data_IF_833691517775
#
_entry.id   IF_833691517775
#
_cell.length_a   1.000
_cell.length_b   1.000
_cell.length_c   1.000
_cell.angle_alpha   90.00
_cell.angle_beta   90.00
_cell.angle_gamma   90.00
#
_symmetry.space_group_name_H-M   'P 1'
#
loop_
_entity.id
_entity.type
_entity.pdbx_description
1 polymer ?
#
# COMPACT_ATOMS: atom_id res chain seq x y z
N UNK A 1 14.96 -2.07 16.20
CA UNK A 1 14.06 -2.71 15.15
C UNK A 1 13.04 -2.07 14.47
N UNK A 2 13.41 -2.22 13.04
CA UNK A 2 12.48 -1.39 12.10
C UNK A 2 11.57 -2.04 11.70
N UNK A 3 10.02 -1.44 12.48
CA UNK A 3 8.75 -1.45 12.55
C UNK A 3 8.33 -1.61 10.72
N UNK A 4 7.56 -2.65 10.47
CA UNK A 4 7.03 -2.79 9.04
C UNK A 4 6.00 -2.39 8.95
N UNK A 5 5.94 -1.18 7.65
CA UNK A 5 4.68 -0.72 7.45
C UNK A 5 3.65 -1.56 7.02
N UNK A 6 2.80 -1.23 7.68
CA UNK A 6 1.44 -2.01 7.05
C UNK A 6 0.73 -0.86 6.10
N UNK A 7 0.37 -1.96 4.72
CA UNK A 7 -0.70 -1.18 3.90
C UNK A 7 -2.19 -1.21 4.95
N UNK A 8 -2.90 0.09 4.31
CA UNK A 8 -3.80 0.35 5.32
C UNK A 8 -5.24 0.43 4.04
N UNK A 9 -4.60 1.34 3.15
CA UNK A 9 -5.64 1.64 1.90
C UNK A 9 -4.85 1.38 1.17
N UNK A 10 -5.48 1.23 -0.26
CA UNK A 10 -5.28 1.17 -1.75
C UNK A 10 -6.00 2.71 -2.19
N UNK A 11 -5.49 2.90 -3.94
CA UNK A 11 -6.13 3.74 -4.72
C UNK A 11 -6.26 3.29 -5.92
N UNK A 12 -7.55 3.70 -6.64
CA UNK A 12 -7.67 2.90 -7.95
C UNK A 12 -8.42 3.85 -8.42
N UNK A 13 -8.31 4.29 -9.58
CA UNK A 13 -8.86 5.63 -10.62
C UNK A 13 -9.71 4.96 -11.97
N UNK A 14 -11.14 5.05 -11.35
CA UNK A 14 -11.58 6.56 -10.73
C UNK A 14 -12.41 6.33 -9.11
N UNK A 15 -12.23 5.21 -9.03
CA UNK A 15 -12.71 4.61 -7.34
C UNK A 15 -12.22 5.38 -6.40
N UNK A 16 -11.08 5.98 -6.59
CA UNK A 16 -10.61 6.63 -5.30
C UNK A 16 -9.78 5.90 -4.24
N UNK A 17 -9.52 6.17 -2.82
CA UNK A 17 -9.18 5.26 -2.17
C UNK A 17 -9.88 4.57 -0.97
N UNK A 18 -9.76 2.93 -1.40
CA UNK A 18 -10.53 1.84 -0.64
C UNK A 18 -9.29 1.31 0.26
N UNK A 19 -10.43 0.66 1.57
CA UNK A 19 -9.59 0.17 2.58
C UNK A 19 -8.93 -1.09 2.11
N UNK A 20 -7.84 -1.51 1.97
CA UNK A 20 -7.11 -2.45 1.91
C UNK A 20 -6.97 -3.48 3.13
N UNK A 21 -6.39 -5.02 3.16
CA UNK A 21 -6.21 -5.41 4.60
C UNK A 21 -5.28 -5.15 5.20
N UNK A 22 -4.85 -5.09 6.64
CA UNK A 22 -4.02 -4.02 6.94
C UNK A 22 -2.53 -5.08 7.24
N UNK A 23 -2.01 -5.52 5.98
CA UNK A 23 -1.17 -6.36 5.39
C UNK A 23 0.71 -5.42 5.86
N UNK A 24 1.50 -6.25 5.91
CA UNK A 24 3.10 -5.59 5.37
C UNK A 24 2.80 -5.84 4.10
N UNK A 25 3.81 -4.22 4.17
CA UNK A 25 4.13 -4.13 2.47
C UNK A 25 5.38 -4.49 1.74
N UNK A 26 4.47 -6.02 1.47
CA UNK A 26 6.18 -6.61 0.71
C UNK A 26 5.86 -6.51 -0.74
N UNK A 27 6.58 -7.01 -1.54
CA UNK A 27 6.45 -7.29 -3.27
C UNK A 27 5.97 -7.89 -3.69
N UNK A 28 5.35 -8.99 -2.91
CA UNK A 28 4.21 -9.85 -3.22
C UNK A 28 3.10 -8.98 -3.45
N UNK A 29 2.31 -8.44 -1.95
CA UNK A 29 1.39 -7.94 -2.28
C UNK A 29 1.31 -6.84 -2.83
N UNK A 30 2.34 -6.20 -2.98
CA UNK A 30 2.63 -4.64 -4.09
C UNK A 30 1.99 -4.99 -5.43
N UNK A 31 2.15 -6.10 -6.37
CA UNK A 31 2.05 -7.12 -7.22
C UNK A 31 0.82 -7.52 -7.68
N UNK A 32 0.36 -8.09 -6.44
CA UNK A 32 -1.37 -8.36 -6.03
C UNK A 32 -2.14 -6.91 -6.06
N UNK A 33 -1.86 -6.12 -5.62
CA UNK A 33 -2.57 -4.46 -5.65
C UNK A 33 -2.58 -4.01 -7.06
N UNK A 34 -1.30 -4.29 -7.77
CA UNK A 34 -1.21 -3.59 -9.03
C UNK A 34 -1.91 -4.55 -10.23
N UNK A 35 -1.98 -6.19 -10.07
CA UNK A 35 -3.19 -6.85 -10.59
C UNK A 35 -4.34 -6.28 -10.79
N UNK A 36 -5.11 -5.90 -9.15
CA UNK A 36 -6.09 -5.61 -9.00
C UNK A 36 -6.36 -3.87 -9.59
N UNK A 37 -5.04 -3.51 -10.34
CA UNK A 37 -5.48 -1.88 -10.83
C UNK A 37 -4.96 -0.50 -10.11
N UNK A 38 -4.63 -1.37 -9.09
CA UNK A 38 -4.29 0.04 -7.82
C UNK A 38 -2.88 0.29 -8.08
N UNK A 39 -3.34 1.83 -7.72
CA UNK A 39 -1.27 2.28 -7.85
C UNK A 39 -0.73 2.88 -6.89
N UNK A 40 -1.67 3.54 -6.04
CA UNK A 40 -1.15 3.84 -4.83
C UNK A 40 -1.68 3.15 -3.60
N UNK A 41 -0.62 3.21 -2.53
CA UNK A 41 -1.38 2.93 -1.42
C UNK A 41 -0.83 3.48 0.01
N UNK A 42 -1.65 3.58 0.95
CA UNK A 42 -1.52 4.46 1.87
C UNK A 42 -0.99 3.35 3.13
N UNK A 43 0.59 3.49 3.35
CA UNK A 43 1.28 2.62 4.31
C UNK A 43 1.32 3.43 5.80
N UNK A 44 1.01 2.65 6.69
CA UNK A 44 0.86 2.99 8.07
C UNK A 44 2.46 2.37 8.87
N UNK A 45 2.92 3.24 10.02
CA UNK A 45 3.75 2.61 10.72
C UNK A 45 3.88 3.55 12.39
N UNK A 46 2.76 2.21 13.13
CA UNK A 46 2.83 2.78 14.41
C UNK A 46 1.33 3.84 14.34
N UNK A 47 1.31 5.15 15.26
CA UNK A 47 0.05 5.53 15.21
C UNK A 47 0.31 6.73 14.51
N UNK A 48 0.78 7.52 13.75
CA UNK A 48 1.50 9.08 13.31
C UNK A 48 2.28 8.72 12.19
N UNK A 49 2.67 7.42 12.01
CA UNK A 49 3.50 7.67 10.65
C UNK A 49 2.64 7.03 9.80
N UNK A 50 2.18 8.10 8.91
CA UNK A 50 1.43 7.59 7.61
C UNK A 50 1.89 8.14 6.60
N UNK A 51 2.30 6.95 5.16
CA UNK A 51 3.06 7.63 4.19
C UNK A 51 2.36 7.02 3.11
N UNK A 52 2.25 7.78 1.65
CA UNK A 52 1.43 7.31 0.43
C UNK A 52 2.87 7.23 -0.16
N UNK A 53 2.25 5.72 -1.10
CA UNK A 53 3.68 5.78 -1.39
C UNK A 53 3.14 5.04 -3.17
N UNK A 54 3.65 5.26 -3.56
CA UNK A 54 3.17 4.46 -5.41
C UNK A 54 3.64 2.85 -5.44
N UNK A 55 3.08 2.21 -5.75
CA UNK A 55 3.07 0.33 -6.16
C UNK A 55 4.18 0.45 -7.00
N UNK A 56 4.50 1.65 -8.03
CA UNK A 56 5.36 1.04 -9.23
C UNK A 56 6.57 1.12 -8.44
N UNK A 57 7.15 1.86 -7.26
CA UNK A 57 8.10 1.65 -6.20
C UNK A 57 8.45 0.45 -6.15
N UNK A 58 8.22 -0.17 -5.67
CA UNK A 58 8.16 -2.01 -4.98
C UNK A 58 7.98 -2.87 -5.94
N UNK A 59 8.05 -2.68 -7.15
CA UNK A 59 7.62 -3.76 -8.51
C UNK A 59 9.08 -3.38 -9.27
N UNK A 60 9.29 -2.08 -9.41
CA UNK A 60 10.61 -1.70 -9.91
C UNK A 60 11.98 -2.65 -9.46
#
# INVERSE_FOLDING_TARGET
MSRARLVTHAYRYPEGWQEVKRERLTREYARELIAQGFTLIRARRGFFDVREVSLSWYVA
#
